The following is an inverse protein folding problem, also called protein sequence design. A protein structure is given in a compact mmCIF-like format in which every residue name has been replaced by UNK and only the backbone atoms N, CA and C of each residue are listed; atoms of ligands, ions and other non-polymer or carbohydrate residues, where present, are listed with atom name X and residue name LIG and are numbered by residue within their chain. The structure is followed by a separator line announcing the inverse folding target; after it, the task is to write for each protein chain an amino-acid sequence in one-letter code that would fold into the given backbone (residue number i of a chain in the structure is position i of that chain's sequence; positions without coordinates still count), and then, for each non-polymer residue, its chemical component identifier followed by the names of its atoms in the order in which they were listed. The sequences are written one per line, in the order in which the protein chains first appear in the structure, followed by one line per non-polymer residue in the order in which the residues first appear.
data_IF_191293542860
#
_entry.id   IF_191293542860
#
_cell.length_a   1.000
_cell.length_b   1.000
_cell.length_c   1.000
_cell.angle_alpha   90.00
_cell.angle_beta   90.00
_cell.angle_gamma   90.00
#
_symmetry.space_group_name_H-M   'P 1'
#
loop_
_entity.id
_entity.type
_entity.pdbx_description
1 polymer ?
#
# COMPACT_ATOMS: atom_id res chain seq x y z
N UNK A 1 52.73 5.51 14.56
CA UNK A 1 53.64 5.94 13.36
C UNK A 1 54.05 7.29 12.89
N UNK A 2 53.24 8.63 13.35
CA UNK A 2 53.42 9.81 13.33
C UNK A 2 54.90 9.96 14.31
N UNK A 3 54.69 9.57 15.04
CA UNK A 3 56.23 9.96 16.57
C UNK A 3 57.35 9.22 15.97
N UNK A 4 57.32 7.87 15.83
CA UNK A 4 58.53 7.20 14.85
C UNK A 4 58.99 7.82 13.55
N UNK A 5 58.20 8.55 13.08
CA UNK A 5 58.62 8.97 11.65
C UNK A 5 59.45 10.13 11.74
N UNK A 6 59.10 10.91 12.72
CA UNK A 6 59.76 12.15 13.84
C UNK A 6 60.88 11.83 14.30
N UNK A 7 61.18 11.26 14.90
CA UNK A 7 62.48 10.40 15.56
C UNK A 7 63.51 9.64 14.68
N UNK A 8 62.77 9.05 13.32
CA UNK A 8 63.59 8.81 12.72
C UNK A 8 64.22 10.29 11.57
N UNK A 9 63.30 11.39 11.53
CA UNK A 9 63.53 12.88 11.06
C UNK A 9 65.15 13.30 11.58
N UNK A 10 64.49 13.18 13.02
CA UNK A 10 65.72 13.95 14.15
C UNK A 10 67.27 13.14 13.66
N UNK A 11 67.12 12.13 13.54
CA UNK A 11 68.44 10.58 13.47
C UNK A 11 68.98 11.52 11.53
N UNK A 12 68.00 11.72 10.79
CA UNK A 12 68.74 12.34 9.38
C UNK A 12 68.94 13.58 9.25
N UNK A 13 70.54 14.07 9.13
CA UNK A 13 71.16 14.87 9.54
C UNK A 13 71.29 15.82 7.98
N UNK A 14 70.14 15.30 7.40
CA UNK A 14 69.97 16.11 5.74
C UNK A 14 68.76 16.99 6.01
N UNK A 15 69.17 18.38 5.50
CA UNK A 15 68.26 19.36 5.72
C UNK A 15 67.29 19.37 4.65
N UNK A 16 67.53 18.70 3.52
CA UNK A 16 66.23 18.22 2.38
C UNK A 16 65.55 17.27 2.91
N UNK A 17 66.11 16.45 3.44
CA UNK A 17 64.75 15.59 4.09
C UNK A 17 64.02 15.98 4.99
N UNK A 18 64.82 17.05 5.89
CA UNK A 18 63.35 17.33 6.70
C UNK A 18 62.80 18.21 6.09
N UNK A 19 63.00 19.32 5.54
CA UNK A 19 62.19 20.09 4.75
C UNK A 19 61.17 19.41 4.31
N UNK A 20 61.37 18.54 3.36
CA UNK A 20 60.35 17.74 2.51
C UNK A 20 59.16 16.95 3.19
N UNK A 21 59.22 16.58 4.30
CA UNK A 21 58.71 16.33 5.29
C UNK A 21 58.15 17.40 5.83
N UNK A 22 58.53 18.36 6.43
CA UNK A 22 57.10 19.40 6.68
C UNK A 22 56.28 19.88 5.64
N UNK A 23 56.69 19.58 4.54
CA UNK A 23 56.07 20.23 2.99
C UNK A 23 54.89 19.30 2.91
N UNK A 24 55.41 17.17 3.09
CA UNK A 24 53.96 16.60 3.24
C UNK A 24 52.93 16.89 3.97
N UNK A 25 52.98 17.72 5.61
CA UNK A 25 51.78 17.92 6.13
C UNK A 25 50.79 18.31 5.91
N UNK A 26 51.20 19.91 5.12
CA UNK A 26 50.02 20.60 4.29
C UNK A 26 49.26 20.36 3.42
N UNK A 27 50.31 18.99 2.33
CA UNK A 27 50.08 18.62 1.18
C UNK A 27 48.78 17.83 1.33
N UNK A 28 49.18 16.72 2.88
CA UNK A 28 48.29 15.41 3.06
C UNK A 28 47.02 16.48 3.91
N UNK A 29 46.90 17.55 4.54
CA UNK A 29 45.91 17.89 4.82
C UNK A 29 44.99 18.77 4.08
N UNK A 30 45.35 19.08 2.97
CA UNK A 30 44.91 20.10 1.67
C UNK A 30 44.22 19.25 1.01
N UNK A 31 44.56 17.65 0.53
CA UNK A 31 44.17 16.33 0.08
C UNK A 31 42.87 16.03 0.67
N UNK A 32 43.02 15.64 2.12
CA UNK A 32 42.08 15.17 3.00
C UNK A 32 40.94 15.80 2.43
N UNK A 33 40.90 17.56 2.73
CA UNK A 33 39.98 18.31 3.03
C UNK A 33 39.20 18.23 1.51
N UNK A 34 39.40 18.21 0.29
CA UNK A 34 39.71 17.91 -1.06
C UNK A 34 38.46 16.96 -1.66
N UNK A 35 39.17 16.03 -1.29
CA UNK A 35 38.45 14.19 -0.93
C UNK A 35 36.94 14.14 -0.46
N UNK A 36 37.24 15.23 0.89
CA UNK A 36 36.05 15.47 2.14
C UNK A 36 35.24 16.00 1.42
N UNK A 37 35.59 16.98 0.67
CA UNK A 37 34.42 17.75 0.20
C UNK A 37 33.55 17.23 -0.84
N UNK A 38 34.56 16.37 -2.06
CA UNK A 38 34.09 15.72 -3.05
C UNK A 38 33.00 14.59 -2.58
N UNK A 39 33.62 13.64 -1.47
CA UNK A 39 32.59 13.09 -1.14
C UNK A 39 31.54 13.63 -0.24
N UNK A 40 31.49 14.62 0.25
CA UNK A 40 30.41 15.33 0.99
C UNK A 40 28.93 15.40 -0.27
N UNK A 41 29.72 15.96 -1.13
CA UNK A 41 28.69 16.77 -2.41
C UNK A 41 28.25 15.60 -2.97
N UNK A 42 28.92 14.50 -3.41
CA UNK A 42 28.60 13.06 -3.82
C UNK A 42 27.29 12.20 -2.62
N UNK A 43 27.44 12.77 -1.48
CA UNK A 43 26.33 12.63 -0.87
C UNK A 43 25.03 12.81 -0.34
N UNK A 44 25.38 14.57 -0.98
CA UNK A 44 24.15 15.29 -0.22
C UNK A 44 23.49 14.61 -2.13
N UNK A 45 24.09 14.70 -2.94
CA UNK A 45 23.04 15.04 -4.42
C UNK A 45 22.41 13.23 -4.43
N UNK A 46 23.04 12.27 -4.13
CA UNK A 46 22.10 11.03 -3.64
C UNK A 46 21.25 11.08 -2.38
N UNK A 47 22.25 11.11 -1.20
CA UNK A 47 20.94 11.87 -0.35
C UNK A 47 19.38 12.03 -1.08
N UNK A 48 19.50 13.01 -1.95
CA UNK A 48 17.88 13.78 -1.93
C UNK A 48 17.04 13.04 -2.43
N UNK A 49 18.22 12.06 -3.71
CA UNK A 49 17.42 11.22 -4.60
C UNK A 49 16.75 10.00 -3.56
N UNK A 50 17.54 9.42 -3.14
CA UNK A 50 17.17 8.02 -2.70
C UNK A 50 15.91 8.86 -1.38
N UNK A 51 15.77 9.74 -0.43
CA UNK A 51 14.95 10.84 0.18
C UNK A 51 13.61 10.65 -0.47
N UNK A 52 13.63 11.05 -1.81
CA UNK A 52 12.59 11.33 -2.43
C UNK A 52 12.06 9.74 -3.32
N UNK A 53 12.71 8.98 -3.72
CA UNK A 53 12.44 7.60 -4.16
C UNK A 53 12.16 6.50 -3.60
N UNK A 54 13.03 7.13 -2.55
CA UNK A 54 12.74 5.34 -1.14
C UNK A 54 10.80 4.99 -1.01
N UNK A 55 10.40 6.24 -0.01
CA UNK A 55 9.26 6.56 -0.06
C UNK A 55 8.18 6.12 -1.42
N UNK A 56 8.43 6.76 -2.60
CA UNK A 56 8.00 6.38 -3.67
C UNK A 56 8.07 4.84 -4.01
N UNK A 57 9.12 3.97 -4.04
CA UNK A 57 9.21 2.94 -4.55
C UNK A 57 8.22 2.17 -3.29
N UNK A 58 8.26 2.21 -1.88
CA UNK A 58 7.60 1.71 -1.06
C UNK A 58 6.13 2.01 -1.02
N UNK A 59 5.70 3.33 -1.17
CA UNK A 59 4.32 3.28 -1.72
C UNK A 59 3.51 2.91 -2.97
N UNK A 60 4.35 2.77 -3.68
CA UNK A 60 3.53 2.30 -4.88
C UNK A 60 2.62 1.33 -5.17
N UNK A 61 3.06 0.20 -4.90
CA UNK A 61 2.88 -1.03 -4.95
C UNK A 61 1.47 -1.06 -4.05
N UNK A 62 1.74 -0.90 -2.86
CA UNK A 62 0.90 -0.69 -1.35
C UNK A 62 -0.23 0.28 -2.39
N UNK A 63 -0.64 1.35 -2.81
CA UNK A 63 -1.35 1.98 -3.92
C UNK A 63 -2.48 1.05 -4.63
N UNK A 64 -1.42 0.69 -5.92
CA UNK A 64 -1.69 0.11 -6.90
C UNK A 64 -2.79 -1.00 -6.61
N UNK A 65 -1.63 -1.92 -5.57
CA UNK A 65 -2.39 -2.71 -5.14
C UNK A 65 -3.78 -2.55 -4.25
N UNK A 66 -3.99 -1.59 -3.16
CA UNK A 66 -5.22 -1.23 -2.44
C UNK A 66 -6.28 -0.30 -3.53
N UNK A 67 -6.13 0.19 -5.10
CA UNK A 67 -6.70 0.77 -5.73
C UNK A 67 -7.49 -0.82 -6.48
N UNK A 68 -6.61 -1.92 -7.08
CA UNK A 68 -7.19 -2.90 -7.30
C UNK A 68 -8.44 -3.63 -6.52
N UNK A 69 -7.63 -3.54 -5.67
CA UNK A 69 -8.86 -4.16 -4.64
C UNK A 69 -9.78 -3.64 -4.19
N UNK A 70 -10.03 -1.80 -4.43
CA UNK A 70 -10.80 -1.10 -3.51
C UNK A 70 -12.08 -1.91 -5.01
N UNK A 71 -11.60 -1.40 -6.44
CA UNK A 71 -12.03 -1.12 -7.49
C UNK A 71 -13.37 -2.62 -7.53
N UNK A 72 -13.01 -3.50 -6.85
CA UNK A 72 -13.32 -5.06 -6.98
C UNK A 72 -13.92 -5.25 -5.74
N UNK A 73 -13.33 -4.58 -4.85
CA UNK A 73 -14.50 -4.33 -3.50
C UNK A 73 -15.34 -3.97 -3.10
N UNK A 74 -16.70 -5.09 -2.76
CA UNK A 74 -18.04 -4.12 -2.90
C UNK A 74 -18.70 -4.88 -1.28
N UNK A 75 -19.09 -3.73 -0.90
CA UNK A 75 -19.66 -3.88 0.26
C UNK A 75 -21.03 -5.29 0.72
N UNK A 76 -21.14 -6.03 1.44
CA UNK A 76 -21.86 -7.35 1.80
C UNK A 76 -23.81 -6.70 1.24
N UNK A 77 -23.87 -5.79 1.61
CA UNK A 77 -24.94 -4.98 1.12
C UNK A 77 -25.58 -5.40 -0.19
N UNK A 78 -24.83 -4.38 -1.14
CA UNK A 78 -24.47 -4.62 -2.53
C UNK A 78 -24.54 -6.31 -3.55
N UNK A 79 -24.03 -7.06 -2.92
CA UNK A 79 -23.28 -8.07 -3.20
C UNK A 79 -24.58 -8.73 -2.96
N UNK A 80 -25.30 -9.32 -1.67
CA UNK A 80 -26.83 -9.25 -1.37
C UNK A 80 -27.72 -9.09 -2.63
N UNK A 81 -27.78 -7.87 -3.14
CA UNK A 81 -28.73 -7.26 -3.60
C UNK A 81 -28.40 -7.78 -4.69
N UNK A 82 -27.53 -7.78 -5.49
CA UNK A 82 -27.20 -8.28 -6.64
C UNK A 82 -27.78 -9.57 -7.14
N UNK A 83 -27.52 -10.44 -6.12
CA UNK A 83 -28.54 -12.07 -6.02
C UNK A 83 -29.99 -11.58 -6.13
N UNK A 84 -30.54 -10.64 -5.13
CA UNK A 84 -31.86 -10.93 -4.80
C UNK A 84 -32.27 -10.21 -6.41
N UNK A 85 -31.67 -8.92 -6.50
CA UNK A 85 -32.03 -8.59 -8.21
C UNK A 85 -31.85 -9.11 -9.48
N UNK A 86 -31.14 -10.58 -8.98
CA UNK A 86 -31.24 -11.29 -10.33
C UNK A 86 -32.70 -11.82 -11.10
N UNK A 87 -32.74 -11.57 -12.66
CA UNK A 87 -33.71 -11.44 -13.28
C UNK A 87 -34.06 -12.99 -13.68
N UNK A 88 -35.25 -12.77 -13.73
CA UNK A 88 -36.22 -14.79 -14.14
C UNK A 88 -37.27 -14.60 -14.19
N UNK A 89 -37.90 -14.98 -15.58
CA UNK A 89 -38.87 -14.03 -16.26
C UNK A 89 -40.07 -15.25 -15.55
N UNK A 90 -39.76 -16.83 -15.10
CA UNK A 90 -40.23 -17.59 -14.87
C UNK A 90 -41.13 -17.60 -13.88
N UNK A 91 -40.82 -16.85 -12.64
CA UNK A 91 -41.31 -16.10 -11.37
C UNK A 91 -42.18 -14.74 -11.60
N UNK A 92 -43.05 -14.90 -10.45
CA UNK A 92 -44.00 -13.90 -10.52
C UNK A 92 -43.22 -12.54 -10.46
N UNK A 93 -42.58 -12.63 -9.74
CA UNK A 93 -41.51 -11.54 -8.64
C UNK A 93 -40.54 -10.65 -10.16
N UNK A 94 -40.61 -11.49 -11.01
CA UNK A 94 -39.19 -11.01 -12.02
C UNK A 94 -38.01 -11.75 -11.68
N UNK A 95 -37.78 -12.70 -10.49
CA UNK A 95 -36.44 -12.70 -9.95
C UNK A 95 -35.95 -14.12 -9.42
N UNK A 96 -34.91 -14.26 -9.40
CA UNK A 96 -34.77 -16.01 -9.11
C UNK A 96 -35.21 -16.40 -7.99
N UNK A 97 -34.95 -15.49 -6.49
CA UNK A 97 -35.66 -15.62 -5.16
C UNK A 97 -37.02 -16.34 -5.32
N UNK A 98 -37.87 -15.49 -6.22
CA UNK A 98 -39.15 -15.46 -5.99
C UNK A 98 -39.75 -14.65 -5.22
N UNK A 99 -38.97 -13.25 -4.84
CA UNK A 99 -39.39 -12.13 -3.68
C UNK A 99 -40.06 -10.95 -3.93
N UNK A 100 -40.56 -10.25 -3.34
CA UNK A 100 -41.06 -8.71 -3.53
C UNK A 100 -40.41 -7.91 -2.39
N UNK A 101 -39.78 -7.15 -3.66
CA UNK A 101 -38.93 -5.43 -2.98
C UNK A 101 -39.53 -5.25 -2.63
N UNK A 102 -39.52 -3.93 -1.24
CA UNK A 102 -39.95 -2.61 -1.88
C UNK A 102 -38.98 -1.50 -0.61
N UNK A 103 -39.00 -0.32 -1.11
CA UNK A 103 -38.24 0.68 0.31
C UNK A 103 -39.16 1.18 0.82
N UNK A 104 -39.02 1.72 1.64
CA UNK A 104 -39.95 2.51 2.94
C UNK A 104 -39.18 3.70 2.36
N UNK A 105 -40.25 4.87 2.06
CA UNK A 105 -39.68 6.21 2.50
C UNK A 105 -38.99 6.59 0.57
N UNK A 106 -39.42 6.66 -0.18
CA UNK A 106 -38.94 6.67 -1.71
C UNK A 106 -37.58 6.39 -2.28
N UNK A 107 -37.39 4.89 -1.56
CA UNK A 107 -35.59 4.11 -2.04
C UNK A 107 -34.83 5.46 -0.96
N UNK A 108 -35.44 6.15 0.02
CA UNK A 108 -33.89 6.52 0.92
C UNK A 108 -34.02 5.92 2.39
N UNK A 109 -34.61 4.47 2.33
CA UNK A 109 -34.97 3.76 4.11
C UNK A 109 -34.79 2.25 3.78
N UNK A 110 -34.69 1.58 4.92
CA UNK A 110 -34.74 -0.15 4.86
C UNK A 110 -35.48 -0.36 3.70
N UNK A 111 -34.37 -1.69 2.83
CA UNK A 111 -34.68 -2.48 2.00
C UNK A 111 -35.35 -3.50 2.49
N UNK A 112 -36.87 -4.11 2.20
CA UNK A 112 -37.68 -4.86 3.06
C UNK A 112 -37.39 -5.95 1.85
N UNK A 113 -37.76 -7.47 2.32
CA UNK A 113 -38.15 -8.31 1.33
C UNK A 113 -38.73 -8.97 1.63
N UNK A 114 -40.25 -9.71 0.94
CA UNK A 114 -41.50 -10.54 1.37
C UNK A 114 -41.45 -11.41 0.62
N UNK A 115 -42.33 -12.10 1.22
CA UNK A 115 -42.54 -13.63 0.48
C UNK A 115 -43.49 -13.43 -0.36
N UNK A 116 -43.47 -13.53 -1.68
CA UNK A 116 -43.98 -13.84 -3.06
C UNK A 116 -45.12 -14.82 -3.37
N UNK A 117 -46.42 -14.75 -3.11
CA UNK A 117 -47.20 -15.85 -3.08
C UNK A 117 -48.66 -15.43 -2.42
N UNK A 118 -50.34 -15.93 -3.13
CA UNK A 118 -51.41 -15.85 -2.61
C UNK A 118 -51.39 -16.01 -0.77
N UNK A 119 -51.18 -15.35 -0.19
CA UNK A 119 -51.74 -14.94 1.44
C UNK A 119 -50.65 -16.15 1.92
N UNK A 120 -49.09 -15.55 1.24
CA UNK A 120 -48.16 -16.03 2.50
C UNK A 120 -47.73 -14.74 3.44
N UNK A 121 -47.90 -15.51 4.72
CA UNK A 121 -47.32 -14.86 5.89
C UNK A 121 -45.60 -15.55 5.73
N UNK A 122 -45.01 -16.13 5.49
CA UNK A 122 -43.99 -17.26 5.41
C UNK A 122 -43.35 -16.86 4.24
N UNK A 123 -41.60 -16.75 4.50
CA UNK A 123 -40.72 -17.11 3.31
C UNK A 123 -41.08 -18.96 3.01
N UNK A 124 -41.12 -19.81 1.77
CA UNK A 124 -40.73 -21.34 1.45
C UNK A 124 -39.52 -21.21 1.53
N UNK A 125 -39.34 -22.74 1.80
CA UNK A 125 -37.98 -23.61 2.27
C UNK A 125 -37.00 -22.79 1.50
N UNK A 126 -37.15 -23.03 -0.06
CA UNK A 126 -36.23 -22.38 -0.76
C UNK A 126 -36.36 -20.65 -1.09
N UNK A 127 -37.08 -20.13 -0.82
CA UNK A 127 -36.87 -18.73 -0.78
C UNK A 127 -35.71 -18.48 0.53
N UNK A 128 -36.34 -18.77 1.89
CA UNK A 128 -35.34 -19.37 2.95
C UNK A 128 -33.71 -19.61 2.33
N UNK A 129 -33.44 -21.32 1.84
CA UNK A 129 -31.96 -21.46 1.40
C UNK A 129 -31.33 -20.54 0.44
N UNK A 130 -31.99 -19.80 -0.77
CA UNK A 130 -31.51 -18.82 -1.41
C UNK A 130 -30.91 -17.41 -0.49
N UNK A 131 -32.06 -16.82 0.34
CA UNK A 131 -31.44 -15.88 1.55
C UNK A 131 -30.35 -16.59 1.94
N UNK A 132 -30.23 -17.22 2.68
CA UNK A 132 -28.75 -17.57 3.61
C UNK A 132 -27.78 -18.07 2.83
N UNK A 133 -27.90 -18.60 1.41
CA UNK A 133 -27.10 -18.90 0.69
C UNK A 133 -26.40 -17.37 -0.33
N UNK A 134 -27.25 -16.67 -0.66
CA UNK A 134 -26.84 -15.19 -1.02
C UNK A 134 -25.79 -14.34 0.33
N UNK A 135 -26.91 -14.85 1.38
CA UNK A 135 -25.69 -14.16 2.19
C UNK A 135 -24.39 -14.46 2.63
N UNK A 136 -24.61 -15.65 2.93
CA UNK A 136 -22.75 -16.62 2.88
C UNK A 136 -21.84 -15.94 2.06
N UNK A 137 -22.82 -15.76 0.61
CA UNK A 137 -21.67 -15.44 -0.92
C UNK A 137 -21.34 -14.00 -0.36
N UNK A 138 -22.02 -13.96 0.24
CA UNK A 138 -21.87 -11.86 0.26
C UNK A 138 -21.10 -11.35 1.83
N UNK A 139 -20.86 -12.06 2.55
CA UNK A 139 -20.52 -11.88 4.14
C UNK A 139 -19.18 -11.46 4.31
N UNK A 140 -18.55 -12.42 3.54
CA UNK A 140 -16.45 -11.89 3.27
C UNK A 140 -16.52 -10.89 1.58
N UNK A 141 -17.93 -10.02 1.72
CA UNK A 141 -17.43 -9.49 0.00
C UNK A 141 -16.42 -7.83 0.45
N UNK A 142 -16.65 -7.33 1.70
CA UNK A 142 -15.29 -6.48 2.08
C UNK A 142 -14.79 -7.26 3.37
N UNK A 143 -14.40 -8.24 3.62
CA UNK A 143 -13.40 -8.38 4.32
C UNK A 143 -11.97 -8.76 3.85
N UNK A 144 -11.54 -8.83 2.18
CA UNK A 144 -10.47 -8.66 2.06
C UNK A 144 -9.81 -7.22 1.58
N UNK A 145 -9.21 -6.44 2.75
CA UNK A 145 -8.57 -5.08 2.69
C UNK A 145 -6.95 -5.79 3.04
#
# INVERSE_FOLDING_TARGET
MAISNIIILLVINDLNVVLLTFVTIPVVAISYILFGNLSSLIAFKMNAKVAITAPLVVFSPLVIGGTILSTRSTSTSNNVAYYLNAPYTNHTSGNVPNLEKFYLNNNQDNFYVIPNGYNKNEFRDDQIKYLSKAYEFSKDSALYW
#
